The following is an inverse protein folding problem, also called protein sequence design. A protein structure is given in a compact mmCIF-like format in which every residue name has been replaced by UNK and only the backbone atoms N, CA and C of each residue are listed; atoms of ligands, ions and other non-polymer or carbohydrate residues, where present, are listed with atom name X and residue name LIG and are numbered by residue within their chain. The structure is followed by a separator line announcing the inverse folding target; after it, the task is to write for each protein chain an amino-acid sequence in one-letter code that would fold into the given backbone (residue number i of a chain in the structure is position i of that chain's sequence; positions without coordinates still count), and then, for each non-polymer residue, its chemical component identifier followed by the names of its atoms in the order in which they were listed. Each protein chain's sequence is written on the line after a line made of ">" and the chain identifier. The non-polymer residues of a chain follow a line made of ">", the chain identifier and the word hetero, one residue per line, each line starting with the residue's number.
data_IF_614349471006
#
_entry.id   IF_614349471006
#
_cell.length_a   1.000
_cell.length_b   1.000
_cell.length_c   1.000
_cell.angle_alpha   90.00
_cell.angle_beta   90.00
_cell.angle_gamma   90.00
#
_symmetry.space_group_name_H-M   'P 1'
#
loop_
_entity.id
_entity.type
_entity.pdbx_description
1 polymer ?
#
# COMPACT_ATOMS: atom_id res chain seq x y z
N UNK A 1 -13.20 10.23 9.16
CA UNK A 1 -12.27 9.18 9.79
C UNK A 1 -10.82 9.52 9.97
N UNK A 2 -9.55 8.44 10.86
CA UNK A 2 -8.60 9.26 10.14
C UNK A 2 -7.67 8.36 10.08
N UNK A 3 -6.43 8.20 9.60
CA UNK A 3 -6.18 7.56 8.65
C UNK A 3 -4.21 8.11 9.07
N UNK A 4 -3.34 6.67 9.74
CA UNK A 4 -2.57 7.15 9.89
C UNK A 4 -1.33 6.81 8.92
N UNK A 5 -0.83 7.26 8.71
CA UNK A 5 0.54 6.38 7.93
C UNK A 5 1.60 5.98 8.87
N UNK A 6 1.87 5.06 8.75
CA UNK A 6 2.74 4.35 9.42
C UNK A 6 4.48 3.32 9.01
N UNK A 7 5.12 3.49 8.65
CA UNK A 7 6.65 2.73 8.36
C UNK A 7 6.42 1.81 8.96
N UNK A 8 6.90 0.30 8.41
CA UNK A 8 6.92 -1.17 8.34
C UNK A 8 8.47 -1.24 8.54
N UNK A 9 9.41 -1.41 9.75
CA UNK A 9 10.79 -1.26 9.67
C UNK A 9 10.95 -2.71 9.53
N UNK A 10 9.93 -3.87 9.64
CA UNK A 10 10.82 -4.95 8.84
C UNK A 10 10.90 -5.01 7.62
N UNK A 11 10.37 -4.25 6.74
CA UNK A 11 10.50 -4.67 5.21
C UNK A 11 10.76 -2.98 4.76
N UNK A 12 11.38 -1.92 5.64
CA UNK A 12 12.22 -1.13 5.27
C UNK A 12 13.62 -1.19 5.36
N UNK A 13 14.17 -0.60 4.27
CA UNK A 13 15.71 -0.75 4.44
C UNK A 13 16.77 0.54 3.60
N UNK A 14 17.58 0.29 3.45
CA UNK A 14 18.29 1.41 2.48
C UNK A 14 18.17 1.71 0.96
N UNK A 15 17.03 0.75 0.49
CA UNK A 15 16.90 0.93 -0.70
C UNK A 15 15.78 1.51 -1.41
N UNK A 16 14.59 1.43 -0.38
CA UNK A 16 13.32 1.40 -0.18
C UNK A 16 12.68 1.84 1.24
N UNK A 17 12.10 2.70 1.92
CA UNK A 17 11.02 2.20 2.78
C UNK A 17 9.66 1.79 2.26
N UNK A 18 9.08 1.25 3.62
CA UNK A 18 7.48 0.56 2.97
C UNK A 18 6.79 1.20 4.32
N UNK A 19 5.92 1.65 3.93
CA UNK A 19 4.58 1.83 4.39
C UNK A 19 2.91 1.40 4.85
N UNK A 20 2.14 1.75 5.53
CA UNK A 20 0.91 0.98 5.57
C UNK A 20 0.44 1.80 6.04
N UNK A 21 -1.31 1.89 6.66
CA UNK A 21 -2.08 3.17 7.24
C UNK A 21 -2.75 2.00 8.13
N UNK A 22 -2.47 2.64 9.51
CA UNK A 22 -3.97 2.32 11.00
C UNK A 22 -5.05 2.98 10.59
N UNK A 23 -5.83 2.28 10.79
CA UNK A 23 -7.62 3.33 10.47
C UNK A 23 -7.62 3.58 12.09
N UNK A 24 -7.91 4.94 11.94
CA UNK A 24 -9.08 4.88 13.67
C UNK A 24 -10.10 4.57 13.59
N UNK A 25 -10.29 3.41 15.05
CA UNK A 25 -11.72 2.16 14.99
C UNK A 25 -12.55 3.83 15.90
N UNK A 26 -13.52 2.97 16.01
CA UNK A 26 -14.40 3.97 16.84
C UNK A 26 -14.15 4.49 18.19
N UNK A 27 -13.23 4.09 18.72
CA UNK A 27 -12.67 3.61 20.15
C UNK A 27 -11.78 4.99 19.92
N UNK A 28 -11.66 5.79 19.03
CA UNK A 28 -10.29 6.63 18.69
C UNK A 28 -8.36 6.15 18.52
N UNK A 29 -8.97 4.69 18.27
CA UNK A 29 -7.72 4.09 18.32
C UNK A 29 -6.79 3.89 17.15
N UNK A 30 -5.81 3.94 16.58
CA UNK A 30 -4.95 3.26 15.77
C UNK A 30 -4.47 1.56 15.85
N UNK A 31 -4.82 0.71 15.43
CA UNK A 31 -4.54 -0.91 16.37
C UNK A 31 -4.32 -1.63 15.02
N UNK A 32 -4.85 -1.92 13.87
CA UNK A 32 -4.73 -2.48 13.21
C UNK A 32 -4.38 -1.81 11.45
N UNK A 33 -3.67 -2.18 10.67
CA UNK A 33 -3.36 -1.92 9.72
C UNK A 33 -4.13 -2.59 8.29
N UNK A 34 -4.07 -1.37 7.22
CA UNK A 34 -4.50 -2.21 6.00
C UNK A 34 -3.84 -3.49 5.81
N UNK A 35 -2.68 -3.08 5.96
CA UNK A 35 -1.79 -4.88 5.49
C UNK A 35 -1.84 -5.98 6.59
N UNK A 36 -2.12 -5.60 8.10
CA UNK A 36 -2.17 -6.45 8.70
C UNK A 36 -3.75 -7.13 8.24
N UNK A 37 -4.60 -6.47 7.77
CA UNK A 37 -5.65 -6.97 7.42
C UNK A 37 -5.88 -7.75 6.31
N UNK A 38 -5.31 -7.47 5.18
CA UNK A 38 -4.87 -8.30 4.45
C UNK A 38 -4.00 -9.54 4.44
N UNK A 39 -2.70 -9.73 5.09
CA UNK A 39 -2.63 -10.76 5.82
C UNK A 39 -3.59 -11.77 6.54
N UNK A 40 -4.07 -11.05 7.22
CA UNK A 40 -4.89 -12.00 8.30
C UNK A 40 -6.36 -12.64 7.21
N UNK A 41 -6.81 -12.11 6.34
CA UNK A 41 -7.94 -12.44 4.97
C UNK A 41 -7.48 -13.66 4.83
N UNK A 42 -6.14 -13.76 4.20
CA UNK A 42 -5.18 -14.26 2.89
C UNK A 42 -4.78 -15.33 3.65
N UNK A 43 -4.18 -15.48 5.12
CA UNK A 43 -2.87 -16.43 5.55
C UNK A 43 -3.38 -17.72 5.29
N UNK A 44 -4.69 -18.29 5.52
CA UNK A 44 -5.22 -19.52 5.74
C UNK A 44 -4.91 -20.42 4.65
N UNK A 45 -5.28 -19.42 3.20
CA UNK A 45 -5.90 -20.21 1.59
C UNK A 45 -4.70 -19.77 1.23
N UNK A 46 -3.67 -18.71 1.30
CA UNK A 46 -2.70 -18.26 0.24
C UNK A 46 -1.33 -18.00 1.28
N UNK A 47 -0.99 -18.83 1.93
CA UNK A 47 0.29 -18.76 2.93
C UNK A 47 1.43 -18.74 1.74
N UNK A 48 1.50 -18.99 0.81
CA UNK A 48 2.83 -19.43 0.06
C UNK A 48 3.04 -18.30 -0.63
N UNK A 49 1.56 -17.27 -1.50
CA UNK A 49 1.76 -15.85 -1.81
C UNK A 49 2.13 -15.29 -0.90
N UNK A 50 1.37 -15.28 0.32
CA UNK A 50 1.91 -14.31 1.75
C UNK A 50 3.50 -14.33 1.94
N UNK A 51 3.98 -15.69 1.54
CA UNK A 51 5.41 -15.69 1.84
C UNK A 51 6.06 -15.05 0.56
N UNK A 52 5.93 -14.94 -0.24
CA UNK A 52 6.44 -14.29 -1.97
C UNK A 52 6.19 -12.96 -1.89
N UNK A 53 5.12 -12.12 -0.99
CA UNK A 53 4.76 -11.04 -0.82
C UNK A 53 5.82 -10.57 0.37
N UNK A 54 6.17 -10.98 1.23
CA UNK A 54 7.30 -10.80 2.47
C UNK A 54 8.50 -10.86 1.67
N UNK A 55 8.93 -11.94 1.39
CA UNK A 55 10.38 -12.48 0.45
C UNK A 55 10.35 -10.80 -0.60
N UNK A 56 9.55 -10.72 -1.38
CA UNK A 56 9.30 -9.35 -2.42
C UNK A 56 9.18 -8.15 -1.44
N UNK A 57 8.82 -7.93 -0.75
CA UNK A 57 9.07 -6.57 0.50
C UNK A 57 10.18 -6.17 0.88
N UNK A 58 10.97 -7.51 1.27
CA UNK A 58 12.35 -7.38 1.95
C UNK A 58 13.45 -6.83 0.74
N UNK A 59 13.24 -7.73 -0.10
CA UNK A 59 14.26 -7.19 -1.60
C UNK A 59 14.16 -5.57 -1.95
N UNK A 60 12.59 -5.54 -1.90
CA UNK A 60 12.19 -3.82 -2.06
C UNK A 60 13.43 -2.87 -1.40
N UNK A 61 12.93 -3.52 0.12
CA UNK A 61 13.63 -2.78 1.35
C UNK A 61 14.98 -2.72 1.07
N UNK A 62 15.80 -3.86 0.92
CA UNK A 62 17.08 -3.83 1.02
C UNK A 62 18.29 -4.03 0.16
N UNK A 63 17.53 -4.51 -1.28
CA UNK A 63 18.36 -4.89 -1.89
C UNK A 63 18.42 -4.05 -3.43
N UNK A 64 17.01 -3.74 -3.67
CA UNK A 64 16.47 -3.21 -5.16
C UNK A 64 16.03 -2.12 -5.21
N UNK A 65 15.39 -1.36 -4.35
CA UNK A 65 14.63 -0.32 -4.76
C UNK A 65 13.18 -1.31 -5.14
N UNK A 66 12.07 -0.12 -4.97
CA UNK A 66 10.82 -0.46 -5.74
C UNK A 66 10.90 -0.48 -7.31
N UNK A 67 11.74 -1.44 -7.71
CA UNK A 67 11.54 -1.32 -9.34
C UNK A 67 10.69 -1.71 -9.94
N UNK A 68 9.77 -1.32 -11.13
CA UNK A 68 8.26 -0.98 -11.90
C UNK A 68 8.52 -2.69 -12.01
N UNK A 69 9.08 -3.59 -12.30
CA UNK A 69 9.00 -4.89 -12.78
C UNK A 69 8.36 -5.91 -11.25
N UNK A 70 8.06 -4.93 -10.47
CA UNK A 70 7.63 -5.94 -9.45
C UNK A 70 5.74 -5.67 -9.23
N UNK A 71 5.71 -4.66 -10.11
CA UNK A 71 4.23 -3.83 -9.95
C UNK A 71 3.63 -4.38 -11.23
N UNK A 72 2.44 -4.55 -11.36
CA UNK A 72 1.31 -3.70 -12.54
C UNK A 72 1.43 -2.53 -12.40
N UNK A 73 1.58 -1.99 -12.85
CA UNK A 73 1.04 -0.70 -13.25
C UNK A 73 -0.22 -0.50 -14.15
N UNK A 74 -0.60 0.91 -13.88
CA UNK A 74 -2.01 1.36 -14.25
C UNK A 74 -3.14 0.36 -13.45
N UNK A 75 -2.88 0.47 -13.00
CA UNK A 75 -4.30 0.05 -12.09
C UNK A 75 -5.33 1.07 -11.04
N UNK A 76 -4.03 2.16 -11.16
CA UNK A 76 -5.19 3.55 -10.98
C UNK A 76 -5.37 4.25 -11.99
N UNK A 77 -5.68 5.72 -11.99
CA UNK A 77 -5.80 6.68 -12.82
C UNK A 77 -4.06 7.34 -13.20
N UNK A 78 -3.88 7.78 -14.20
CA UNK A 78 -2.78 8.29 -14.55
C UNK A 78 -2.28 9.21 -13.37
N UNK A 79 -1.00 8.97 -12.95
CA UNK A 79 -0.07 10.21 -12.23
C UNK A 79 -0.59 9.75 -10.78
N UNK A 80 -1.68 8.92 -10.22
CA UNK A 80 -1.77 8.53 -8.87
C UNK A 80 -0.91 7.61 -8.48
N UNK A 81 0.46 6.86 -9.36
CA UNK A 81 1.28 5.71 -8.03
C UNK A 81 0.73 4.70 -7.98
N UNK A 82 -0.85 4.37 -8.41
CA UNK A 82 -1.15 3.19 -7.80
C UNK A 82 -1.23 1.92 -8.44
N UNK A 83 -0.43 0.79 -7.86
CA UNK A 83 -0.18 -0.52 -8.72
C UNK A 83 -0.84 -1.67 -7.88
N UNK A 84 -0.17 -2.94 -8.16
CA UNK A 84 -0.43 -3.91 -7.85
C UNK A 84 0.93 -4.53 -7.57
N UNK A 85 1.33 -5.08 -6.31
CA UNK A 85 2.50 -5.72 -6.40
C UNK A 85 2.11 -7.12 -6.30
N UNK A 86 3.11 -7.85 -7.32
CA UNK A 86 2.88 -9.38 -7.28
C UNK A 86 2.93 -9.99 -6.41
N UNK A 87 2.65 -11.82 -5.94
CA UNK A 87 2.91 -12.66 -5.70
C UNK A 87 3.52 -13.65 -6.71
N UNK A 88 4.79 -13.25 -6.86
CA UNK A 88 5.33 -14.19 -8.00
C UNK A 88 6.05 -15.32 -7.38
N UNK A 89 5.91 -16.53 -8.37
CA UNK A 89 5.59 -16.67 -9.64
C UNK A 89 4.10 -17.04 -9.37
N UNK A 90 3.07 -17.25 -8.19
CA UNK A 90 1.86 -17.91 -8.16
C UNK A 90 0.79 -16.22 -9.04
N UNK A 91 1.24 -15.45 -8.72
CA UNK A 91 0.13 -14.20 -9.58
C UNK A 91 -1.51 -14.38 -8.45
N UNK A 92 -1.66 -15.39 -7.74
CA UNK A 92 -3.12 -15.36 -7.41
C UNK A 92 -3.39 -14.63 -6.21
N UNK A 93 -2.81 -13.70 -5.42
CA UNK A 93 -2.98 -12.64 -5.01
C UNK A 93 -2.40 -11.10 -4.87
N UNK A 94 -3.30 -10.19 -4.78
CA UNK A 94 -2.77 -8.88 -5.57
C UNK A 94 -2.76 -8.45 -4.00
N UNK A 95 -1.36 -7.07 -4.01
CA UNK A 95 -1.48 -6.49 -2.83
C UNK A 95 -1.68 -4.94 -3.84
N UNK A 96 -2.77 -4.37 -3.20
CA UNK A 96 -2.24 -2.36 -4.11
C UNK A 96 -1.64 -2.29 -3.05
N UNK A 97 -0.90 -0.92 -3.96
CA UNK A 97 0.02 0.18 -3.02
C UNK A 97 0.35 0.79 -4.07
N UNK A 98 1.04 2.01 -3.29
CA UNK A 98 1.02 3.59 -4.20
C UNK A 98 2.52 3.62 -3.92
N UNK A 99 3.16 3.86 -5.55
CA UNK A 99 4.27 3.89 -5.77
C UNK A 99 4.79 5.25 -5.55
N UNK A 100 6.02 5.73 -4.84
CA UNK A 100 6.56 6.68 -5.19
C UNK A 100 7.93 6.85 -5.55
N UNK A 101 8.44 7.06 -6.65
CA UNK A 101 9.51 6.40 -7.51
C UNK A 101 9.99 4.53 -6.89
N UNK A 102 11.36 4.95 -6.63
CA UNK A 102 11.72 3.66 -6.26
C UNK A 102 12.22 3.90 -4.63
N UNK A 103 11.77 4.57 -4.35
CA UNK A 103 12.40 5.11 -2.71
C UNK A 103 11.17 4.50 -1.83
N UNK A 104 9.99 5.28 -2.06
CA UNK A 104 9.01 4.31 -0.96
C UNK A 104 7.44 3.90 -1.54
N UNK A 105 6.79 2.94 -0.84
CA UNK A 105 6.13 2.53 -0.85
C UNK A 105 4.88 2.40 0.31
N UNK A 106 3.76 3.07 -0.17
CA UNK A 106 2.84 2.91 0.65
C UNK A 106 1.67 1.42 0.25
N UNK A 107 1.88 0.38 1.40
CA UNK A 107 0.97 -0.74 1.33
C UNK A 107 -0.79 -0.38 1.70
N UNK A 108 -1.29 -0.87 0.73
CA UNK A 108 -3.06 -0.78 1.08
C UNK A 108 -3.60 -2.48 1.62
N UNK A 109 -4.59 -2.66 1.08
CA UNK A 109 -5.12 -3.89 1.09
C UNK A 109 -5.13 -4.78 -0.45
N UNK A 110 -6.41 -5.39 -0.45
CA UNK A 110 -6.10 -6.32 -1.69
C UNK A 110 -7.03 -7.51 -1.47
N UNK A 111 -6.49 -8.64 -2.27
CA UNK A 111 -7.04 -10.09 -2.14
C UNK A 111 -6.72 -10.58 -2.98
N UNK A 112 -7.42 -11.96 -3.63
CA UNK A 112 -7.56 -13.34 -4.07
C UNK A 112 -7.64 -12.63 -5.73
N UNK A 113 -7.32 -12.96 -6.54
CA UNK A 113 -7.74 -12.79 -8.12
C UNK A 113 -8.09 -13.98 -8.55
N UNK A 114 -9.58 -13.99 -8.20
CA UNK A 114 -10.59 -15.21 -8.88
C UNK A 114 -10.58 -15.16 -10.50
N UNK A 115 -10.69 -14.13 -10.91
CA UNK A 115 -11.70 -13.21 -12.05
C UNK A 115 -10.61 -13.04 -13.31
N UNK A 116 -10.56 -12.53 -14.62
CA UNK A 116 -10.17 -12.01 -15.61
C UNK A 116 -9.87 -10.44 -15.27
N UNK A 117 -11.21 -10.01 -15.07
CA UNK A 117 -11.78 -8.47 -15.00
C UNK A 117 -11.51 -7.66 -13.57
N UNK A 118 -11.27 -6.70 -13.02
CA UNK A 118 -11.33 -6.17 -11.84
C UNK A 118 -12.96 -5.73 -11.70
N UNK A 119 -13.53 -5.37 -12.59
CA UNK A 119 -15.18 -5.19 -12.62
C UNK A 119 -15.97 -6.39 -12.05
N UNK A 120 -15.85 -7.43 -11.77
CA UNK A 120 -16.42 -8.67 -11.26
C UNK A 120 -15.94 -9.37 -9.76
N UNK A 121 -14.85 -8.34 -9.36
CA UNK A 121 -14.73 -9.06 -7.63
C UNK A 121 -14.70 -7.15 -7.41
N UNK A 122 -16.08 -7.30 -6.70
CA UNK A 122 -16.47 -6.15 -5.94
C UNK A 122 -15.65 -5.97 -4.62
N UNK A 123 -14.53 -6.60 -4.14
CA UNK A 123 -13.73 -6.16 -3.48
C UNK A 123 -12.31 -5.65 -3.89
N UNK A 124 -11.86 -6.39 -4.88
CA UNK A 124 -10.53 -6.10 -5.50
C UNK A 124 -10.78 -4.21 -6.05
N UNK A 125 -11.97 -4.41 -6.46
CA UNK A 125 -12.40 -2.91 -7.09
C UNK A 125 -12.26 -1.70 -5.63
N UNK A 126 -12.83 -2.00 -3.87
CA UNK A 126 -13.34 -1.32 -3.15
C UNK A 126 -11.92 -0.85 -2.91
N UNK A 127 -11.04 -1.95 -2.73
CA UNK A 127 -9.54 -1.79 -2.32
C UNK A 127 -9.19 -0.87 -3.46
N UNK A 128 -8.77 -1.57 -4.36
CA UNK A 128 -8.08 -0.19 -5.56
C UNK A 128 -8.52 1.25 -5.19
N UNK A 129 -9.92 1.41 -4.92
CA UNK A 129 -10.54 2.66 -5.53
C UNK A 129 -10.31 3.44 -3.82
N UNK A 130 -10.28 2.48 -3.33
CA UNK A 130 -9.89 3.35 -1.33
C UNK A 130 -8.46 4.04 -2.18
N UNK A 131 -7.79 2.95 -2.50
CA UNK A 131 -5.98 3.32 -2.39
C UNK A 131 -5.67 4.54 -3.50
N UNK A 132 -6.96 4.62 -4.26
CA UNK A 132 -6.74 6.47 -5.13
C UNK A 132 -7.08 7.22 -4.50
N UNK A 133 -7.95 7.18 -3.89
CA UNK A 133 -8.51 8.24 -3.28
C UNK A 133 -6.88 8.62 -1.72
N UNK A 134 -6.87 7.54 -1.11
CA UNK A 134 -5.48 7.48 -0.11
C UNK A 134 -4.58 8.99 -1.18
N UNK A 135 -4.12 7.83 -2.08
CA UNK A 135 -3.21 8.47 -3.05
C UNK A 135 -3.18 9.99 -3.39
N UNK A 136 -4.42 10.43 -3.91
CA UNK A 136 -5.05 12.19 -3.92
C UNK A 136 -4.57 12.65 -2.56
N UNK A 137 -5.68 12.02 -1.52
CA UNK A 137 -5.08 12.91 -0.11
C UNK A 137 -3.95 13.12 -0.25
N UNK A 138 -2.92 11.94 0.21
CA UNK A 138 -1.08 12.14 0.17
C UNK A 138 -1.23 13.56 -0.34
N UNK A 139 -1.50 13.11 -1.63
CA UNK A 139 -0.88 14.42 -2.47
C UNK A 139 -1.40 16.05 -2.19
N UNK A 140 -3.01 15.97 -1.70
CA UNK A 140 -2.83 17.23 -0.93
C UNK A 140 -2.31 17.02 0.16
N UNK A 141 -2.16 16.44 1.12
CA UNK A 141 -1.51 16.78 2.23
C UNK A 141 0.05 17.52 1.48
N UNK A 142 0.70 17.03 1.07
CA UNK A 142 1.65 17.24 0.71
C UNK A 142 1.85 18.61 -0.14
N UNK A 143 1.05 19.06 -0.99
CA UNK A 143 0.71 20.41 -1.48
C UNK A 143 0.35 20.91 -0.23
N UNK A 144 0.03 20.85 0.56
CA UNK A 144 -0.26 21.69 1.84
C UNK A 144 0.78 22.13 2.62
N UNK A 145 2.13 21.04 2.01
CA UNK A 145 2.95 21.07 3.45
C UNK A 145 3.01 20.05 4.89
N UNK A 146 1.92 20.02 4.97
CA UNK A 146 1.66 18.99 6.14
C UNK A 146 2.09 18.00 6.14
N UNK A 147 2.33 17.03 5.07
CA UNK A 147 3.13 15.71 4.62
C UNK A 147 4.48 16.30 3.53
N UNK A 148 5.72 16.28 4.41
CA UNK A 148 7.23 16.26 3.41
C UNK A 148 7.69 15.06 3.17
N UNK A 149 8.17 15.00 2.35
CA UNK A 149 9.30 13.80 1.89
C UNK A 149 10.70 13.98 2.61
N UNK A 150 11.07 13.30 3.25
CA UNK A 150 12.82 13.34 3.53
C UNK A 150 13.34 14.14 2.36
N UNK A 151 15.24 14.34 2.92
CA UNK A 151 15.91 14.95 1.52
C UNK A 151 15.88 13.67 1.10
N UNK A 152 16.23 12.27 0.86
CA UNK A 152 16.36 11.25 0.39
C UNK A 152 15.32 10.94 -0.28
N UNK A 153 14.10 11.14 -0.08
CA UNK A 153 12.86 10.71 -0.38
C UNK A 153 12.45 9.28 0.20
N UNK A 154 13.07 8.61 1.29
CA UNK A 154 12.73 7.70 1.49
C UNK A 154 11.84 7.52 2.88
N UNK A 155 11.54 9.21 3.71
CA UNK A 155 10.72 8.55 4.30
C UNK A 155 9.76 9.98 4.29
N UNK A 156 8.41 10.09 4.61
CA UNK A 156 7.74 10.99 5.22
C UNK A 156 7.65 11.58 6.58
N UNK A 157 7.91 12.92 6.78
CA UNK A 157 8.04 13.62 7.83
C UNK A 157 6.60 14.32 7.89
N UNK A 158 6.32 15.18 8.99
CA UNK A 158 5.00 15.54 9.38
C UNK A 158 3.91 15.55 9.47
N UNK A 159 2.61 15.90 9.58
CA UNK A 159 1.27 15.57 9.98
C UNK A 159 1.19 13.88 9.06
N UNK A 160 1.53 13.16 9.90
CA UNK A 160 1.02 12.04 9.24
C UNK A 160 -0.45 11.27 9.27
N UNK A 161 -1.37 12.08 9.88
CA UNK A 161 -2.73 11.67 10.07
C UNK A 161 -3.43 12.51 9.07
N UNK A 162 -4.37 11.69 8.45
CA UNK A 162 -4.92 11.97 6.96
C UNK A 162 -6.04 12.22 7.60
N UNK A 163 -7.43 13.11 8.14
CA UNK A 163 -8.58 13.70 8.29
C UNK A 163 -9.68 13.45 7.37
N UNK A 164 -10.43 12.66 7.20
CA UNK A 164 -11.30 12.72 5.54
C UNK A 164 -12.14 11.80 5.91
N UNK A 165 -13.41 11.18 5.38
CA UNK A 165 -13.91 10.30 4.91
C UNK A 165 -14.28 9.87 3.75
N UNK A 166 -13.45 8.45 3.93
CA UNK A 166 -13.85 7.66 3.01
C UNK A 166 -15.07 7.66 2.62
N UNK A 167 -15.55 8.30 1.47
CA UNK A 167 -17.17 8.01 1.28
C UNK A 167 -17.45 7.39 -0.43
N UNK A 168 -17.79 6.12 -0.38
CA UNK A 168 -17.21 5.16 -1.43
C UNK A 168 -18.94 4.32 -1.88
#
# INVERSE_FOLDING_TARGET
>A
MKYKLVKISKFSGNEASVYTLLIENEQGKFEESLFDIFINENKTLYLSEIKNIFSRLKTIGNDTGARESFFKTNEGVPGDGVCALYDSPSKKLRLYCIRYGKELIVLGGGGPKNVKALQDDKKLKKENYFLRWLSKKITECIRNNDILFSNDFMDFEGDLIIKDDYEN
#
